data_IF_979979551046
#
_entry.id   IF_979979551046
#
_cell.length_a   1.000
_cell.length_b   1.000
_cell.length_c   1.000
_cell.angle_alpha   90.00
_cell.angle_beta   90.00
_cell.angle_gamma   90.00
#
_symmetry.space_group_name_H-M   'P 1'
#
loop_
_entity.id
_entity.type
_entity.pdbx_description
1 polymer ?
#
# COMPACT_ATOMS: atom_id res chain seq x y z
N UNK A 1 -11.59 21.47 10.15
CA UNK A 1 -10.82 20.08 10.37
C UNK A 1 -10.24 19.48 9.44
N UNK A 2 -9.36 18.62 9.59
CA UNK A 2 -8.58 17.60 8.66
C UNK A 2 -9.52 16.53 8.16
N UNK A 3 -9.46 16.10 7.06
CA UNK A 3 -10.60 14.95 6.09
C UNK A 3 -10.41 14.74 5.02
N UNK A 4 -9.26 14.79 4.97
CA UNK A 4 -8.53 13.84 3.64
C UNK A 4 -7.40 12.51 3.67
N UNK A 5 -7.19 12.08 3.26
CA UNK A 5 -6.00 11.36 2.79
C UNK A 5 -5.20 11.80 1.96
N UNK A 6 -3.77 11.61 2.10
CA UNK A 6 -2.65 11.86 1.58
C UNK A 6 -2.07 10.41 1.02
N UNK A 7 -1.72 10.10 -0.35
CA UNK A 7 -1.38 9.03 -0.89
C UNK A 7 0.48 9.23 -1.71
N UNK A 8 1.25 9.02 -1.18
CA UNK A 8 2.61 9.25 -1.77
C UNK A 8 3.12 8.25 -2.40
N UNK A 9 3.13 8.24 -3.62
CA UNK A 9 3.71 7.63 -4.98
C UNK A 9 5.21 7.77 -5.29
N UNK A 10 6.52 7.40 -4.58
CA UNK A 10 7.67 7.95 -5.14
C UNK A 10 7.84 7.13 -6.34
N UNK A 11 7.35 6.59 -7.06
CA UNK A 11 8.06 5.22 -7.94
C UNK A 11 6.46 4.63 -8.59
N UNK A 12 6.08 5.03 -9.17
CA UNK A 12 4.51 4.71 -9.79
C UNK A 12 4.84 4.45 -11.00
N UNK A 13 4.12 3.47 -11.70
CA UNK A 13 4.20 2.97 -12.82
C UNK A 13 3.27 2.90 -14.11
N UNK A 14 2.81 2.34 -15.00
CA UNK A 14 2.37 1.60 -15.64
C UNK A 14 2.07 0.29 -15.31
N UNK A 15 1.04 -0.20 -15.39
CA UNK A 15 1.45 -1.73 -15.00
C UNK A 15 0.29 -2.38 -15.99
N UNK A 16 1.31 -2.81 -16.90
CA UNK A 16 0.81 -3.68 -18.27
C UNK A 16 0.68 -5.25 -17.99
N UNK A 17 -0.94 -5.71 -18.00
CA UNK A 17 -0.69 -7.07 -17.84
C UNK A 17 -1.00 -7.41 -19.67
N UNK A 18 0.00 -8.63 -19.60
CA UNK A 18 -0.44 -9.57 -20.94
C UNK A 18 -1.37 -10.65 -20.92
N UNK A 19 -1.98 -11.35 -21.14
CA UNK A 19 -2.32 -12.38 -21.36
C UNK A 19 -2.23 -13.51 -22.30
N UNK A 20 -1.38 -14.62 -22.40
CA UNK A 20 -0.82 -15.81 -23.09
C UNK A 20 -1.79 -16.91 -23.01
N UNK A 21 -2.03 -17.76 -24.17
CA UNK A 21 -2.42 -18.62 -24.05
C UNK A 21 -1.10 -19.60 -23.27
N UNK A 22 0.25 -19.40 -23.76
CA UNK A 22 1.37 -20.18 -23.78
C UNK A 22 2.68 -19.08 -23.89
N UNK A 23 3.85 -19.07 -22.43
CA UNK A 23 4.59 -18.30 -22.81
C UNK A 23 5.81 -18.48 -23.65
N UNK A 24 6.30 -18.16 -24.08
CA UNK A 24 7.66 -19.25 -25.05
C UNK A 24 8.66 -17.96 -24.96
N UNK A 25 10.02 -18.48 -24.00
CA UNK A 25 11.12 -17.82 -23.85
C UNK A 25 12.06 -17.79 -25.34
N UNK A 26 12.19 -17.23 -25.81
CA UNK A 26 13.03 -17.47 -27.25
C UNK A 26 12.29 -17.41 -28.46
N UNK A 27 10.68 -17.38 -28.31
CA UNK A 27 9.90 -17.48 -29.43
C UNK A 27 9.31 -16.14 -29.23
N UNK A 28 8.43 -16.17 -30.71
CA UNK A 28 7.37 -15.11 -30.84
C UNK A 28 5.93 -15.27 -29.82
N UNK A 29 5.71 -14.38 -29.38
CA UNK A 29 4.29 -14.26 -28.28
C UNK A 29 3.39 -13.45 -28.72
N UNK A 30 2.24 -13.99 -29.05
CA UNK A 30 1.22 -13.38 -28.97
C UNK A 30 0.05 -12.90 -28.60
N UNK A 31 0.31 -12.07 -27.70
CA UNK A 31 -0.91 -11.42 -26.65
C UNK A 31 -2.48 -11.67 -27.38
N UNK A 32 -2.90 -12.15 -26.43
CA UNK A 32 -4.75 -12.40 -26.66
C UNK A 32 -5.53 -11.54 -26.15
N UNK A 33 -4.84 -10.80 -24.64
CA UNK A 33 -5.47 -9.55 -24.40
C UNK A 33 -4.84 -8.80 -23.76
N UNK A 34 -4.71 -7.44 -23.22
CA UNK A 34 -4.04 -7.03 -22.71
C UNK A 34 -4.61 -5.51 -21.87
N UNK A 35 -4.28 -5.87 -20.78
CA UNK A 35 -4.63 -4.45 -19.57
C UNK A 35 -3.62 -3.57 -19.31
N UNK A 36 -4.02 -2.40 -19.47
CA UNK A 36 -3.20 -0.88 -18.79
C UNK A 36 -3.59 -0.35 -17.75
N UNK A 37 -3.17 -0.11 -16.25
CA UNK A 37 -3.65 -0.13 -15.15
C UNK A 37 -2.68 1.11 -14.76
N UNK A 38 -3.17 2.47 -13.60
CA UNK A 38 -2.44 3.51 -13.53
C UNK A 38 -2.04 2.56 -11.82
N UNK A 39 -0.28 1.98 -11.56
CA UNK A 39 0.02 1.28 -10.76
C UNK A 39 1.27 2.09 -9.62
N UNK A 40 1.22 1.34 -8.69
CA UNK A 40 2.25 1.93 -7.53
C UNK A 40 0.80 1.97 -5.90
N UNK A 41 1.76 1.66 -4.87
CA UNK A 41 0.96 1.19 -3.73
C UNK A 41 -0.04 2.31 -3.72
N UNK A 42 0.60 3.94 -3.17
CA UNK A 42 -0.24 5.14 -2.66
C UNK A 42 -1.08 5.42 -4.03
N UNK A 43 -1.21 5.04 -5.08
CA UNK A 43 -1.95 4.91 -6.60
C UNK A 43 -3.48 3.77 -5.84
N UNK A 44 -2.68 3.00 -5.81
CA UNK A 44 -3.44 1.80 -5.14
C UNK A 44 -5.01 1.52 -4.21
N UNK A 45 -4.01 2.73 -3.73
CA UNK A 45 -4.78 3.13 -1.89
C UNK A 45 -6.23 3.80 -2.28
N UNK A 46 -5.39 4.98 -3.22
CA UNK A 46 -6.05 5.66 -3.69
C UNK A 46 -7.36 5.46 -4.47
N UNK A 47 -6.98 4.93 -5.41
CA UNK A 47 -8.31 4.10 -5.99
C UNK A 47 -9.68 3.05 -4.95
N UNK A 48 -8.63 2.67 -4.13
CA UNK A 48 -9.80 1.98 -2.95
C UNK A 48 -10.17 2.98 -1.91
N UNK A 49 -9.68 4.01 -1.53
CA UNK A 49 -10.06 5.21 -1.01
C UNK A 49 -11.44 5.70 -1.73
N UNK A 50 -11.36 5.83 -2.98
CA UNK A 50 -12.19 7.17 -4.02
C UNK A 50 -13.32 5.69 -4.14
N UNK A 51 -13.42 4.39 -4.04
CA UNK A 51 -14.52 3.56 -4.17
C UNK A 51 -15.24 3.68 -2.51
N UNK A 52 -14.34 3.97 -1.79
CA UNK A 52 -15.24 4.39 -0.65
C UNK A 52 -15.71 5.61 0.09
N UNK A 53 -15.70 6.39 -1.26
CA UNK A 53 -16.50 7.55 -1.28
C UNK A 53 -15.77 8.94 -0.14
N UNK A 54 -14.20 8.29 0.13
CA UNK A 54 -13.15 9.35 0.86
C UNK A 54 -12.72 10.30 0.00
N UNK A 55 -12.18 11.35 0.62
CA UNK A 55 -11.47 12.45 -0.01
C UNK A 55 -10.04 12.03 0.18
N UNK A 56 -9.57 11.89 -1.23
CA UNK A 56 -7.79 11.42 -1.43
C UNK A 56 -7.31 11.95 -2.49
N UNK A 57 -5.90 12.55 -1.75
CA UNK A 57 -5.06 12.95 -2.92
C UNK A 57 -4.02 12.23 -3.39
N UNK A 58 -3.43 11.88 -4.75
CA UNK A 58 -2.02 11.01 -4.20
C UNK A 58 -1.25 11.81 -5.32
N UNK A 59 0.43 11.77 -4.55
CA UNK A 59 1.45 12.33 -5.00
C UNK A 59 2.37 11.43 -5.24
N UNK A 60 3.66 12.54 -5.92
CA UNK A 60 4.72 11.99 -6.51
C UNK A 60 5.58 12.45 -7.33
N UNK A 61 5.93 11.15 -8.35
CA UNK A 61 6.89 12.17 -9.62
C UNK A 61 6.00 10.96 -11.29
N UNK A 62 5.97 11.93 -11.69
CA UNK A 62 5.70 11.46 -13.38
C UNK A 62 6.62 12.44 -13.75
N UNK A 63 6.76 11.33 -14.89
CA UNK A 63 7.91 11.94 -16.04
C UNK A 63 7.28 11.29 -17.68
N UNK A 64 7.76 12.22 -18.38
CA UNK A 64 7.31 11.91 -19.92
C UNK A 64 6.05 11.09 -20.33
N UNK A 65 5.76 10.53 -21.61
CA UNK A 65 4.58 10.23 -22.06
C UNK A 65 3.56 8.93 -21.64
N UNK A 66 4.56 8.55 -20.55
CA UNK A 66 4.04 7.03 -19.46
C UNK A 66 3.64 8.29 -18.59
N UNK A 67 4.08 8.92 -18.00
CA UNK A 67 3.54 9.72 -16.77
C UNK A 67 2.00 10.72 -17.30
N UNK A 68 2.07 11.07 -18.44
CA UNK A 68 1.26 11.73 -18.91
C UNK A 68 0.21 11.06 -19.02
N UNK A 69 0.49 9.55 -19.58
CA UNK A 69 -0.88 8.60 -19.56
C UNK A 69 -1.32 8.30 -18.15
N UNK A 70 -0.89 7.88 -17.07
CA UNK A 70 -0.72 7.88 -15.62
C UNK A 70 -2.02 8.62 -15.44
N UNK A 71 -1.33 10.21 -15.61
CA UNK A 71 -2.24 11.06 -14.99
C UNK A 71 -3.61 10.96 -15.79
N UNK A 72 -3.80 10.77 -16.78
CA UNK A 72 -5.25 10.63 -17.70
C UNK A 72 -5.81 9.67 -16.99
N UNK A 73 -5.22 8.70 -17.06
CA UNK A 73 -5.96 7.25 -16.06
C UNK A 73 -6.78 8.01 -14.71
N UNK A 74 -5.45 8.34 -13.57
CA UNK A 74 -6.10 8.95 -12.85
C UNK A 74 -7.35 9.96 -12.67
N UNK A 75 -7.28 10.82 -13.79
CA UNK A 75 -9.09 11.77 -14.29
C UNK A 75 -9.55 11.29 -14.92
N UNK A 76 -10.08 10.03 -15.06
CA UNK A 76 -11.01 8.88 -15.52
C UNK A 76 -11.04 8.37 -14.21
N UNK A 77 -10.26 8.40 -13.25
CA UNK A 77 -11.06 7.60 -11.70
C UNK A 77 -11.56 8.99 -11.39
N UNK A 78 -11.76 9.88 -11.36
CA UNK A 78 -12.10 10.74 -10.61
C UNK A 78 -11.00 11.19 -9.57
N UNK A 79 -9.71 10.44 -9.82
CA UNK A 79 -8.87 10.47 -8.23
C UNK A 79 -8.01 11.79 -8.67
N UNK A 80 -8.12 12.98 -7.27
CA UNK A 80 -7.44 13.99 -7.37
C UNK A 80 -6.04 13.70 -7.73
N UNK A 81 -4.82 14.29 -8.15
CA UNK A 81 -3.57 14.05 -8.25
C UNK A 81 -2.77 15.55 -7.98
N UNK A 82 -1.35 15.77 -7.44
CA UNK A 82 -0.62 16.48 -7.59
C UNK A 82 0.61 16.26 -7.99
N UNK A 83 1.11 15.04 -9.00
CA UNK A 83 2.37 14.77 -8.62
C UNK A 83 3.27 16.00 -9.75
N UNK A 84 4.22 16.07 -9.18
CA UNK A 84 5.67 16.59 -9.63
C UNK A 84 6.26 16.10 -10.98
N UNK A 85 5.76 16.66 -12.27
CA UNK A 85 6.64 16.15 -13.19
C UNK A 85 7.86 16.55 -12.97
N UNK A 86 8.97 15.14 -13.75
CA UNK A 86 10.23 14.92 -13.79
C UNK A 86 10.82 14.85 -15.13
N UNK A 87 12.41 14.91 -14.98
CA UNK A 87 12.81 14.46 -15.88
C UNK A 87 13.03 12.72 -16.35
N UNK A 88 13.19 12.10 -17.56
CA UNK A 88 12.88 10.90 -17.85
C UNK A 88 11.54 10.85 -17.78
N UNK A 89 11.41 9.13 -17.92
CA UNK A 89 9.71 8.32 -17.88
C UNK A 89 9.99 7.64 -17.06
N UNK A 90 8.52 7.79 -16.86
CA UNK A 90 7.36 6.70 -15.50
C UNK A 90 7.99 5.68 -16.31
N UNK A 91 7.95 4.30 -15.25
CA UNK A 91 8.52 3.70 -15.89
C UNK A 91 7.08 2.49 -16.03
N UNK A 92 7.47 1.59 -16.75
CA UNK A 92 5.87 0.33 -17.07
C UNK A 92 6.89 -0.92 -16.17
N UNK A 93 5.54 -1.58 -15.82
CA UNK A 93 6.04 -3.08 -14.53
C UNK A 93 5.21 -3.98 -16.22
N UNK A 94 5.51 -4.77 -16.91
CA UNK A 94 5.27 -6.20 -17.53
C UNK A 94 4.81 -7.13 -16.54
N UNK A 95 3.71 -7.41 -16.40
CA UNK A 95 2.89 -9.04 -16.02
C UNK A 95 2.80 -9.69 -17.22
N UNK A 96 3.40 -10.85 -17.50
CA UNK A 96 2.74 -11.60 -17.89
C UNK A 96 2.24 -13.30 -17.82
N UNK A 97 1.30 -13.29 -17.62
CA UNK A 97 0.45 -14.56 -17.51
C UNK A 97 0.09 -15.60 -18.59
N UNK A 98 0.70 -16.49 -18.08
CA UNK A 98 0.48 -17.78 -19.33
C UNK A 98 -0.61 -18.52 -18.75
N UNK A 99 -1.67 -18.56 -19.26
CA UNK A 99 -2.99 -19.25 -19.09
C UNK A 99 -2.67 -21.10 -19.40
N UNK A 100 -1.57 -21.24 -19.71
CA UNK A 100 -1.90 -23.19 -19.67
C UNK A 100 -0.73 -23.67 -18.69
N UNK A 101 0.24 -22.62 -18.07
CA UNK A 101 0.61 -23.11 -17.09
C UNK A 101 0.40 -22.39 -15.38
N UNK A 102 -0.73 -21.33 -15.68
CA UNK A 102 -1.25 -20.61 -14.71
C UNK A 102 -0.22 -19.72 -14.00
N UNK A 103 1.17 -19.64 -14.26
CA UNK A 103 1.54 -18.84 -13.76
C UNK A 103 1.94 -17.10 -14.15
N UNK A 104 2.35 -16.36 -13.29
CA UNK A 104 2.59 -14.93 -14.14
C UNK A 104 4.16 -14.56 -13.48
N UNK A 105 4.46 -14.11 -14.90
CA UNK A 105 6.31 -13.33 -15.06
C UNK A 105 5.99 -11.54 -14.82
N UNK A 106 6.96 -11.19 -13.80
CA UNK A 106 6.82 -9.79 -14.12
C UNK A 106 8.00 -9.43 -14.23
N UNK A 107 8.64 -8.41 -15.02
CA UNK A 107 9.41 -7.48 -15.54
C UNK A 107 9.27 -6.14 -15.04
N UNK A 108 10.04 -5.60 -13.67
CA UNK A 108 9.51 -4.06 -13.42
C UNK A 108 10.87 -3.34 -13.35
N UNK A 109 10.14 -2.32 -14.52
CA UNK A 109 11.82 -1.29 -14.85
C UNK A 109 12.44 -0.56 -13.41
N UNK A 110 13.11 -0.12 -13.67
CA UNK A 110 13.66 0.61 -12.28
C UNK A 110 12.84 2.00 -12.09
N UNK A 111 12.46 2.88 -13.03
CA UNK A 111 11.73 4.59 -13.43
C UNK A 111 12.90 5.38 -12.95
N UNK A 112 12.52 6.17 -13.51
CA UNK A 112 13.14 7.37 -13.46
C UNK A 112 14.40 7.94 -12.39
N UNK A 113 15.51 8.31 -12.73
CA UNK A 113 16.32 8.92 -11.98
C UNK A 113 16.19 10.64 -11.82
N UNK A 114 15.27 10.69 -9.98
CA UNK A 114 14.94 12.13 -9.79
C UNK A 114 16.35 12.94 -9.58
N UNK A 115 15.77 14.34 -10.11
CA UNK A 115 17.39 15.27 -9.77
C UNK A 115 16.97 16.08 -8.64
N UNK A 116 17.78 16.93 -7.82
CA UNK A 116 17.76 16.95 -6.35
C UNK A 116 16.96 18.16 -6.51
N UNK A 117 16.95 19.17 -7.66
CA UNK A 117 15.69 20.28 -7.71
C UNK A 117 14.55 19.87 -7.79
N UNK A 118 14.04 18.63 -8.05
CA UNK A 118 13.12 17.79 -8.63
C UNK A 118 12.78 17.52 -7.25
N UNK A 119 13.30 17.17 -6.43
CA UNK A 119 13.57 16.54 -5.16
C UNK A 119 13.19 17.49 -3.88
N UNK A 120 13.57 18.89 -4.38
CA UNK A 120 13.38 19.86 -3.25
C UNK A 120 11.68 20.63 -3.73
N UNK A 121 11.20 20.67 -4.95
CA UNK A 121 10.15 21.09 -5.37
C UNK A 121 9.30 20.00 -4.91
N UNK A 122 9.43 18.67 -4.90
CA UNK A 122 8.56 18.23 -3.88
C UNK A 122 8.02 18.15 -2.34
N UNK A 123 9.62 18.02 -1.84
CA UNK A 123 9.58 18.71 -0.27
C UNK A 123 8.53 19.77 -0.09
N UNK A 124 8.59 20.89 -1.08
CA UNK A 124 8.13 22.43 -0.74
C UNK A 124 6.70 21.92 -1.41
N UNK A 125 6.05 20.89 -1.51
CA UNK A 125 4.85 20.83 -1.95
C UNK A 125 3.91 20.30 -0.83
N UNK A 126 4.47 19.26 -0.98
CA UNK A 126 4.05 18.33 0.52
C UNK A 126 3.64 19.08 1.60
N UNK A 127 4.52 19.91 1.91
CA UNK A 127 4.29 21.12 3.03
C UNK A 127 2.91 21.15 3.06
N UNK A 128 2.08 21.75 1.55
CA UNK A 128 1.43 22.88 1.68
C UNK A 128 0.09 21.33 1.79
N UNK A 129 0.28 20.50 1.38
CA UNK A 129 -0.78 19.43 0.91
C UNK A 129 -0.92 18.72 2.47
N UNK A 130 -0.28 18.72 3.20
CA UNK A 130 -0.11 18.27 5.08
C UNK A 130 -1.31 19.32 5.64
N UNK A 131 -1.60 20.12 4.83
CA UNK A 131 -2.39 20.87 6.16
C UNK A 131 -3.93 20.55 5.92
N UNK A 132 -4.46 19.92 4.68
CA UNK A 132 -5.71 19.49 4.74
C UNK A 132 -5.42 18.05 5.70
N UNK A 133 -4.46 17.50 5.13
CA UNK A 133 -4.40 16.16 5.58
C UNK A 133 -4.76 15.57 6.94
N UNK A 134 -5.64 14.49 7.31
CA UNK A 134 -5.40 13.48 8.45
C UNK A 134 -4.61 12.69 8.45
N UNK A 135 -4.52 11.73 7.41
CA UNK A 135 -3.98 10.62 6.99
C UNK A 135 -2.99 10.70 5.74
N UNK A 136 -1.47 10.35 6.33
CA UNK A 136 -0.40 10.43 5.54
C UNK A 136 -0.06 8.87 5.09
N UNK A 137 -0.57 8.60 3.58
CA UNK A 137 -0.05 6.82 3.58
C UNK A 137 1.08 7.07 2.43
N UNK A 138 2.50 6.24 2.96
CA UNK A 138 3.46 6.37 2.20
C UNK A 138 3.95 4.87 2.57
N UNK A 139 3.82 4.31 0.76
CA UNK A 139 4.25 3.03 0.30
C UNK A 139 4.88 3.05 -1.05
N UNK A 140 5.67 1.75 -1.09
CA UNK A 140 6.35 1.29 -2.36
C UNK A 140 7.81 2.28 -2.43
N UNK A 141 8.36 1.12 -3.48
CA UNK A 141 9.65 1.98 -4.21
C UNK A 141 10.26 3.04 -4.04
N UNK A 142 11.19 3.47 -3.66
CA UNK A 142 11.82 5.05 -4.04
C UNK A 142 12.16 5.10 -5.32
N UNK A 143 12.00 5.94 -6.28
CA UNK A 143 12.88 6.43 -7.38
C UNK A 143 14.41 6.59 -7.18
N UNK A 144 15.60 6.21 -8.30
CA UNK A 144 16.38 6.64 -8.57
C UNK A 144 16.80 7.99 -7.93
N UNK A 145 18.17 8.17 -7.61
CA UNK A 145 18.09 9.74 -7.26
C UNK A 145 17.11 10.10 -5.97
N UNK A 146 16.51 9.52 -5.49
CA UNK A 146 15.81 9.96 -3.79
C UNK A 146 16.76 9.15 -2.82
N UNK A 147 16.99 9.59 -1.94
CA UNK A 147 17.56 9.22 -0.33
C UNK A 147 16.80 8.13 0.24
N UNK A 148 16.79 6.81 0.56
CA UNK A 148 16.15 6.22 1.32
C UNK A 148 16.04 6.56 2.47
N UNK A 149 15.88 7.54 2.81
CA UNK A 149 15.93 8.45 4.40
C UNK A 149 14.37 8.79 3.97
N UNK A 150 13.95 9.35 2.90
CA UNK A 150 12.84 10.21 2.57
C UNK A 150 11.79 9.90 2.98
N UNK A 151 11.22 8.88 3.72
CA UNK A 151 10.06 8.36 4.32
C UNK A 151 10.10 8.65 5.52
N UNK A 152 11.47 8.80 6.32
CA UNK A 152 11.34 9.33 7.72
C UNK A 152 11.61 11.09 7.62
N UNK A 153 12.25 11.69 6.44
CA UNK A 153 12.43 13.07 6.74
C UNK A 153 10.01 13.53 6.34
N UNK A 154 9.56 12.50 5.78
CA UNK A 154 8.25 13.00 5.58
C UNK A 154 7.18 12.47 6.45
N UNK A 155 7.79 11.34 7.59
CA UNK A 155 7.09 10.94 8.52
C UNK A 155 7.18 11.88 9.73
N UNK A 156 8.48 12.64 9.91
CA UNK A 156 8.76 13.76 10.59
C UNK A 156 7.79 15.16 10.24
N UNK A 157 7.66 15.03 9.18
CA UNK A 157 6.74 16.64 8.42
C UNK A 157 5.70 16.48 9.29
N UNK A 158 5.17 15.30 8.51
CA UNK A 158 3.84 14.84 9.02
C UNK A 158 3.51 15.19 10.51
N UNK A 159 4.35 14.39 11.52
CA UNK A 159 4.13 14.88 12.79
C UNK A 159 3.96 16.12 12.98
N UNK A 160 5.00 16.98 12.83
CA UNK A 160 5.05 18.42 13.04
C UNK A 160 3.15 19.05 12.85
N UNK A 161 2.81 18.31 12.04
CA UNK A 161 1.12 18.50 11.63
C UNK A 161 0.09 17.69 12.18
N UNK A 162 0.47 16.56 13.52
CA UNK A 162 -0.32 16.25 13.74
C UNK A 162 -1.29 15.40 12.96
N UNK A 163 -0.26 14.75 11.96
CA UNK A 163 -0.91 13.62 10.81
C UNK A 163 -0.36 12.22 11.21
N UNK A 164 -1.55 11.74 11.04
CA UNK A 164 -1.52 10.16 11.19
C UNK A 164 -0.80 9.72 9.98
N UNK A 165 0.48 8.53 10.02
CA UNK A 165 0.93 8.00 9.06
C UNK A 165 0.76 6.72 8.74
N UNK A 166 0.77 6.28 7.33
CA UNK A 166 0.51 5.11 7.61
C UNK A 166 2.01 4.64 6.31
N UNK A 167 3.14 3.61 7.27
CA UNK A 167 4.46 3.02 6.57
C UNK A 167 4.04 1.96 5.65
N UNK A 168 4.10 1.47 4.27
CA UNK A 168 3.47 -0.04 3.86
C UNK A 168 4.86 0.15 1.97
N UNK A 169 6.09 -0.15 3.62
CA UNK A 169 7.75 0.44 2.29
C UNK A 169 7.93 -1.30 2.33
N UNK A 170 8.85 -1.16 1.86
CA UNK A 170 9.76 -2.24 1.91
C UNK A 170 11.65 -2.30 2.35
N UNK A 171 12.49 -3.30 2.72
CA UNK A 171 14.17 -2.72 2.65
C UNK A 171 14.20 -1.82 3.62
N UNK A 172 15.27 -0.88 2.71
CA UNK A 172 16.00 -0.35 3.54
C UNK A 172 14.52 1.20 3.77
N UNK A 173 13.82 1.37 3.14
CA UNK A 173 12.48 2.55 3.10
C UNK A 173 11.77 2.12 4.35
N UNK A 174 11.74 0.66 4.82
CA UNK A 174 11.31 0.82 5.57
C UNK A 174 11.25 1.15 6.98
N UNK A 175 13.10 0.35 6.93
CA UNK A 175 14.21 0.45 8.15
C UNK A 175 14.47 2.22 8.40
N UNK A 176 14.88 3.10 7.30
CA UNK A 176 14.41 4.25 7.88
C UNK A 176 13.64 4.66 8.19
N UNK A 177 12.18 4.64 7.20
CA UNK A 177 11.09 5.07 8.12
C UNK A 177 10.62 4.84 9.69
N UNK A 178 11.00 3.76 9.73
CA UNK A 178 10.51 3.54 10.98
C UNK A 178 11.50 4.21 12.03
N UNK A 179 12.57 4.65 12.28
CA UNK A 179 13.25 5.95 13.13
C UNK A 179 12.44 6.88 13.13
N UNK A 180 11.39 7.09 12.27
CA UNK A 180 10.33 8.40 12.19
C UNK A 180 9.41 8.12 13.19
N UNK A 181 9.23 6.42 13.46
CA UNK A 181 8.19 5.83 14.58
C UNK A 181 6.47 6.49 13.80
N UNK A 182 6.47 5.75 12.76
CA UNK A 182 5.05 6.63 11.68
C UNK A 182 4.44 5.75 12.93
N UNK A 183 2.91 6.12 12.98
CA UNK A 183 1.51 5.84 13.07
C UNK A 183 1.30 4.70 13.06
N UNK A 184 1.37 4.08 12.14
CA UNK A 184 1.38 2.41 11.87
C UNK A 184 2.19 2.32 10.62
N UNK A 185 2.54 0.58 10.99
CA UNK A 185 2.87 -0.28 9.74
C UNK A 185 2.45 -1.13 9.53
N UNK A 186 2.26 -1.31 7.89
CA UNK A 186 1.56 -2.77 7.62
C UNK A 186 2.68 -3.90 6.54
N UNK A 187 3.50 -4.78 7.37
CA UNK A 187 4.50 -5.50 7.15
C UNK A 187 3.64 -6.79 6.37
N UNK A 188 4.03 -7.03 4.99
CA UNK A 188 3.65 -8.89 5.43
C UNK A 188 4.42 -9.48 6.52
N UNK A 189 4.23 -10.93 6.51
CA UNK A 189 5.11 -11.62 7.27
C UNK A 189 6.41 -12.13 6.58
N UNK A 190 6.84 -12.17 5.43
CA UNK A 190 8.08 -12.31 4.51
C UNK A 190 8.56 -10.75 4.73
N UNK A 191 8.32 -9.55 4.53
CA UNK A 191 8.80 -8.25 4.53
C UNK A 191 9.54 -8.37 5.93
N UNK A 192 8.47 -8.43 7.25
CA UNK A 192 8.81 -8.96 8.53
C UNK A 192 10.14 -9.76 9.16
N UNK A 193 9.74 -10.53 8.55
CA UNK A 193 11.09 -11.69 8.64
C UNK A 193 12.19 -11.09 7.77
N UNK A 194 12.28 -10.53 6.69
CA UNK A 194 13.33 -10.08 6.14
C UNK A 194 14.02 -8.93 7.05
N UNK A 195 12.90 -8.49 7.43
CA UNK A 195 13.36 -6.51 8.44
C UNK A 195 14.02 -7.27 9.78
N UNK A 196 13.61 -8.43 10.24
CA UNK A 196 14.32 -8.74 11.23
C UNK A 196 15.67 -10.14 11.32
N UNK A 197 16.01 -10.05 9.87
CA UNK A 197 16.60 -11.22 9.40
C UNK A 197 16.65 -12.70 10.40
N UNK A 198 15.26 -13.54 10.15
CA UNK A 198 14.84 -14.15 11.31
C UNK A 198 13.64 -14.70 10.80
N UNK A 199 13.69 -16.08 10.73
CA UNK A 199 11.77 -16.75 10.77
C UNK A 199 11.37 -16.28 11.77
N UNK A 200 9.83 -16.60 11.83
CA UNK A 200 8.65 -16.29 12.47
C UNK A 200 7.77 -17.20 12.49
N UNK A 201 7.65 -18.60 13.07
CA UNK A 201 7.12 -19.57 12.37
C UNK A 201 5.90 -19.84 13.18
N UNK A 202 5.78 -18.87 14.59
CA UNK A 202 4.21 -18.68 15.79
C UNK A 202 3.83 -17.53 15.98
N UNK A 203 2.46 -17.80 15.80
CA UNK A 203 1.84 -16.47 16.40
C UNK A 203 2.50 -15.40 16.95
N UNK A 204 2.83 -16.30 18.07
CA UNK A 204 3.39 -15.25 19.29
C UNK A 204 4.67 -14.57 18.81
N UNK A 205 5.46 -15.10 17.76
CA UNK A 205 6.87 -14.64 18.13
C UNK A 205 6.40 -13.65 16.73
N UNK A 206 5.37 -13.36 16.23
CA UNK A 206 4.92 -12.05 15.49
C UNK A 206 4.42 -11.43 16.15
N UNK A 207 4.00 -11.71 17.27
CA UNK A 207 3.06 -10.62 18.17
C UNK A 207 4.46 -10.10 19.08
N UNK A 208 5.31 -10.81 20.03
CA UNK A 208 6.88 -10.16 20.01
C UNK A 208 6.66 -9.49 19.55
N UNK A 209 7.32 -9.90 17.80
CA UNK A 209 7.84 -8.78 17.18
C UNK A 209 6.92 -7.58 17.16
N UNK A 210 5.91 -7.60 16.74
CA UNK A 210 5.20 -6.44 16.45
C UNK A 210 5.11 -5.89 17.79
N UNK A 211 5.29 -6.28 18.57
CA UNK A 211 5.48 -5.43 20.03
C UNK A 211 7.24 -4.83 20.62
N UNK A 212 7.93 -5.46 20.15
CA UNK A 212 9.00 -4.82 19.88
C UNK A 212 8.96 -3.23 19.03
N UNK A 213 8.50 -3.08 17.91
CA UNK A 213 8.58 -1.97 16.80
C UNK A 213 7.32 -0.89 18.46
N UNK A 214 6.02 -1.59 19.00
CA UNK A 214 5.08 -0.66 19.55
C UNK A 214 6.14 0.14 20.67
N UNK A 215 6.96 -0.95 21.85
CA UNK A 215 7.98 -0.44 22.09
C UNK A 215 9.00 1.12 21.77
N UNK A 216 9.49 0.54 20.70
CA UNK A 216 10.38 1.76 19.65
C UNK A 216 9.79 3.23 19.56
N UNK A 217 7.60 3.07 19.68
CA UNK A 217 6.79 4.17 19.40
C UNK A 217 6.13 4.26 18.21
N UNK A 218 5.94 3.25 17.43
CA UNK A 218 4.94 2.67 16.62
C UNK A 218 3.65 2.83 17.67
N UNK A 219 2.29 3.20 16.63
CA UNK A 219 1.36 3.00 17.49
C UNK A 219 0.60 1.61 16.96
N UNK A 220 0.55 1.47 15.67
CA UNK A 220 -0.18 0.44 15.42
C UNK A 220 1.14 -0.57 14.34
N UNK A 221 1.15 -1.66 14.53
CA UNK A 221 1.72 -2.85 13.79
C UNK A 221 0.31 -3.90 12.93
N UNK A 222 0.78 -3.66 11.98
CA UNK A 222 -0.20 -4.87 10.97
C UNK A 222 0.34 -5.78 10.49
N UNK A 223 0.20 -6.80 10.66
CA UNK A 223 1.02 -8.12 10.28
C UNK A 223 0.15 -8.83 9.18
N UNK A 224 0.53 -9.34 7.81
CA UNK A 224 -0.41 -9.78 6.93
C UNK A 224 -0.25 -10.81 6.70
N UNK A 225 -0.75 -12.10 6.64
CA UNK A 225 -0.32 -13.36 6.67
C UNK A 225 -0.87 -14.06 5.25
N UNK A 226 -1.53 -13.68 4.15
CA UNK A 226 -2.34 -14.07 3.17
C UNK A 226 -3.63 -14.59 3.86
N UNK A 227 -3.60 -15.95 3.23
CA UNK A 227 -4.79 -16.76 3.82
C UNK A 227 -4.99 -17.05 5.20
N UNK A 228 -3.96 -17.03 6.02
CA UNK A 228 -4.10 -16.91 7.21
C UNK A 228 -4.96 -16.07 7.56
N UNK A 229 -4.94 -14.39 7.10
CA UNK A 229 -5.68 -13.84 7.75
C UNK A 229 -4.30 -12.46 8.38
N UNK A 230 -4.39 -11.95 9.55
CA UNK A 230 -3.43 -10.97 9.85
C UNK A 230 -3.35 -10.58 11.30
N UNK A 231 -2.76 -9.98 11.88
CA UNK A 231 -2.56 -9.55 13.35
C UNK A 231 -2.41 -8.13 13.55
N UNK A 232 -3.52 -7.21 14.22
CA UNK A 232 -3.25 -6.05 14.53
C UNK A 232 -3.32 -6.15 15.90
N UNK A 233 -1.48 -5.06 16.06
CA UNK A 233 -0.80 -5.49 17.31
C UNK A 233 -0.51 -3.85 17.38
N UNK A 234 -1.40 -3.29 19.48
CA UNK A 234 -1.38 -2.35 19.74
C UNK A 234 -0.51 -1.92 20.82
N UNK A 235 -0.14 -1.29 21.65
CA UNK A 235 -0.01 -1.23 23.12
C UNK A 235 -0.96 -2.05 23.92
N UNK A 236 -2.32 -1.50 23.73
CA UNK A 236 -3.27 -1.71 24.70
C UNK A 236 -4.10 -3.64 24.07
N UNK A 237 -3.86 -3.73 23.07
CA UNK A 237 -4.33 -4.83 22.53
C UNK A 237 -3.88 -5.77 21.44
N UNK A 238 -3.86 -7.22 21.62
CA UNK A 238 -4.08 -7.85 19.86
C UNK A 238 -5.15 -8.13 18.79
N UNK A 239 -5.26 -7.72 18.20
CA UNK A 239 -6.45 -8.52 17.29
C UNK A 239 -6.38 -9.29 16.45
N UNK A 240 -6.32 -10.67 16.87
CA UNK A 240 -6.19 -11.73 15.25
C UNK A 240 -7.52 -11.80 14.62
N UNK A 241 -7.25 -11.17 13.40
CA UNK A 241 -8.62 -11.19 12.48
C UNK A 241 -8.49 -12.64 10.86
N UNK A 242 -9.24 -13.34 11.12
CA UNK A 242 -9.13 -14.64 10.20
C UNK A 242 -10.06 -13.88 8.57
N UNK A 243 -9.88 -13.96 7.69
CA UNK A 243 -10.59 -13.44 6.27
C UNK A 243 -11.97 -14.57 5.96
N UNK A 244 -12.76 -14.56 5.78
CA UNK A 244 -13.58 -15.53 4.68
C UNK A 244 -13.15 -16.22 3.42
N UNK A 245 -13.42 -17.54 3.53
CA UNK A 245 -13.01 -18.40 2.50
C UNK A 245 -13.10 -17.84 1.25
N UNK A 246 -12.64 -17.56 0.36
CA UNK A 246 -12.38 -17.11 -1.23
C UNK A 246 -11.54 -18.08 -1.90
N UNK A 247 -12.41 -18.27 -2.93
CA UNK A 247 -11.24 -18.65 -4.27
C UNK A 247 -10.38 -17.72 -4.73
N UNK A 248 -8.89 -17.60 -4.42
CA UNK A 248 -8.10 -15.88 -5.03
C UNK A 248 -7.92 -16.31 -6.75
N UNK A 249 -8.28 -15.21 -7.31
CA UNK A 249 -8.27 -14.88 -8.32
C UNK A 249 -6.52 -13.54 -8.45
N UNK A 250 -6.53 -12.65 -7.59
CA UNK A 250 -5.18 -11.93 -7.76
C UNK A 250 -5.23 -11.58 -6.28
N UNK A 251 -3.50 -12.13 -6.14
CA UNK A 251 -3.04 -11.02 -4.69
C UNK A 251 -2.87 -9.66 -5.13
N UNK A 252 -3.02 -9.30 -6.06
CA UNK A 252 -2.12 -8.07 -6.33
C UNK A 252 -2.99 -6.77 -5.41
N UNK A 253 -2.99 -5.79 -4.79
CA UNK A 253 -3.45 -4.63 -4.28
C UNK A 253 -4.35 -5.08 -3.41
N UNK A 254 -4.49 -6.21 -2.93
CA UNK A 254 -4.99 -6.65 -1.57
C UNK A 254 -4.69 -6.28 -0.23
N UNK A 255 -3.10 -6.09 -0.61
CA UNK A 255 -2.28 -5.32 0.97
C UNK A 255 -2.61 -3.31 0.89
N UNK A 256 -2.81 -3.34 -0.68
CA UNK A 256 -2.82 -1.78 -0.56
C UNK A 256 -4.65 -1.88 0.25
N UNK A 257 -5.60 -2.25 -0.49
CA UNK A 257 -6.83 -2.34 -0.31
C UNK A 257 -6.69 -2.35 1.76
N UNK A 258 -5.93 -3.33 2.54
CA UNK A 258 -5.82 -3.24 3.47
C UNK A 258 -5.94 -1.55 4.40
N UNK A 259 -4.54 -1.16 3.61
CA UNK A 259 -3.72 0.16 4.02
C UNK A 259 -5.13 1.09 3.62
N UNK A 260 -6.14 1.11 2.47
CA UNK A 260 -6.82 2.05 2.27
C UNK A 260 -8.00 2.01 3.09
N UNK A 261 -8.28 0.82 3.57
CA UNK A 261 -9.21 0.28 5.50
C UNK A 261 -8.67 0.77 6.17
N UNK A 262 -7.28 0.79 6.43
CA UNK A 262 -7.17 1.03 8.10
C UNK A 262 -6.75 2.68 7.67
N UNK A 263 -6.37 3.36 6.45
CA UNK A 263 -6.46 4.64 6.50
C UNK A 263 -8.29 5.18 6.85
N UNK A 264 -9.25 4.78 6.27
CA UNK A 264 -10.81 5.32 6.18
C UNK A 264 -10.89 4.87 7.50
N UNK A 265 -10.86 3.83 8.66
CA UNK A 265 -10.77 3.64 9.78
C UNK A 265 -10.00 4.70 10.78
N UNK A 266 -9.19 4.78 10.16
CA UNK A 266 -8.44 6.16 11.16
C UNK A 266 -8.81 7.73 11.23
N UNK A 267 -9.57 7.83 9.60
CA UNK A 267 -10.36 9.18 9.37
C UNK A 267 -11.50 9.07 10.25
N UNK A 268 -12.41 8.47 10.44
CA UNK A 268 -13.59 7.90 11.49
C UNK A 268 -13.44 7.36 12.56
N UNK A 269 -11.93 7.63 13.60
CA UNK A 269 -11.97 7.50 14.70
C UNK A 269 -12.58 5.81 14.85
N UNK A 270 -12.23 4.97 13.99
CA UNK A 270 -12.55 3.54 14.31
C UNK A 270 -11.87 2.72 15.26
N UNK A 271 -12.00 1.47 16.07
CA UNK A 271 -11.18 0.87 17.16
C UNK A 271 -10.76 0.26 16.74
N UNK A 272 -9.17 -0.23 17.35
CA UNK A 272 -8.16 -1.20 16.30
C UNK A 272 -8.94 -2.59 15.68
N UNK A 273 -9.92 -3.19 16.76
CA UNK A 273 -11.18 -4.40 16.30
C UNK A 273 -11.36 -4.00 14.89
N UNK A 274 -12.34 -3.14 14.92
CA UNK A 274 -12.99 -2.70 13.91
C UNK A 274 -12.46 -2.45 12.14
N UNK A 275 -11.31 -1.43 12.85
CA UNK A 275 -10.16 -1.64 11.85
C UNK A 275 -9.41 -3.11 11.38
N UNK A 276 -9.56 -4.02 12.24
CA UNK A 276 -8.80 -5.11 11.54
C UNK A 276 -10.21 -6.18 11.10
N UNK A 277 -10.98 -5.78 11.12
CA UNK A 277 -12.67 -6.47 10.37
C UNK A 277 -12.59 -5.82 8.90
N UNK A 278 -12.62 -4.47 8.78
CA UNK A 278 -12.78 -3.66 7.60
C UNK A 278 -11.03 -4.08 6.55
N UNK A 279 -10.33 -3.82 7.25
CA UNK A 279 -8.93 -4.42 6.14
C UNK A 279 -8.62 -5.83 5.92
N UNK A 280 -9.15 -6.32 6.76
CA UNK A 280 -8.74 -7.91 7.15
C UNK A 280 -10.75 -8.61 5.59
N UNK A 281 -11.54 -7.82 5.22
CA UNK A 281 -12.49 -7.76 4.66
C UNK A 281 -11.86 -7.08 3.45
N UNK A 282 -11.27 -5.97 3.04
CA UNK A 282 -11.44 -5.04 1.89
C UNK A 282 -10.33 -5.82 1.47
N UNK A 283 -8.78 -6.77 2.30
CA UNK A 283 -7.97 -7.11 1.16
C UNK A 283 -8.36 -8.44 0.87
N UNK A 284 -9.65 -9.36 1.79
CA UNK A 284 -10.09 -10.62 1.16
C UNK A 284 -11.16 -10.18 -0.33
N UNK A 285 -11.79 -9.34 -0.35
CA UNK A 285 -12.74 -9.05 -1.78
C UNK A 285 -11.71 -8.86 -2.46
N UNK A 286 -10.87 -7.88 -2.61
CA UNK A 286 -10.20 -7.74 -3.62
C UNK A 286 -8.92 -8.72 -4.01
N UNK A 287 -8.72 -9.71 -3.23
CA UNK A 287 -7.89 -10.99 -3.32
C UNK A 287 -9.14 -11.44 -4.45
N UNK A 288 -10.29 -12.03 -4.19
CA UNK A 288 -10.69 -12.74 -5.40
C UNK A 288 -11.84 -12.19 -6.11
N UNK A 289 -11.01 -10.35 -6.60
CA UNK A 289 -10.90 -10.29 -7.90
C UNK A 289 -10.12 -9.98 -9.25
N UNK A 290 -10.41 -10.35 -10.02
CA UNK A 290 -9.51 -10.34 -11.08
C UNK A 290 -8.42 -9.08 -11.51
N UNK A 291 -7.23 -9.63 -12.17
CA UNK A 291 -6.90 -8.45 -11.85
C UNK A 291 -5.91 -7.30 -10.79
N UNK A 292 -6.34 -6.39 -11.38
CA UNK A 292 -6.03 -5.03 -10.39
C UNK A 292 -7.01 -4.37 -10.04
N UNK A 293 -8.45 -5.22 -10.38
CA UNK A 293 -9.81 -4.59 -9.27
C UNK A 293 -9.78 -4.69 -8.08
N UNK A 294 -10.41 -3.65 -7.41
CA UNK A 294 -10.48 -3.27 -6.20
C UNK A 294 -11.59 -3.28 -5.72
N UNK A 295 -11.91 -3.56 -4.57
CA UNK A 295 -12.91 -3.85 -3.73
C UNK A 295 -13.88 -2.38 -3.70
N UNK A 296 -15.11 -2.02 -3.58
CA UNK A 296 -16.02 -1.17 -3.52
C UNK A 296 -16.45 -1.15 -1.77
N UNK A 297 -16.85 0.13 -1.00
CA UNK A 297 -17.70 0.18 0.12
C UNK A 297 -18.47 -0.98 0.44
N UNK A 298 -19.69 -1.08 -0.34
CA UNK A 298 -20.77 -1.91 -0.47
C UNK A 298 -20.31 -3.02 0.04
N UNK A 299 -19.11 -3.84 -1.33
CA UNK A 299 -18.98 -5.07 -0.97
C UNK A 299 -18.04 -5.80 0.27
N UNK A 300 -17.67 -4.48 0.87
CA UNK A 300 -16.22 -4.72 2.22
C UNK A 300 -17.58 -4.78 2.98
N UNK A 301 -18.37 -3.68 3.31
CA UNK A 301 -20.09 -3.60 4.50
C UNK A 301 -20.14 -4.92 4.05
N UNK A 302 -20.60 -5.56 3.28
CA UNK A 302 -21.39 -6.94 3.34
C UNK A 302 -20.88 -8.18 4.03
N UNK A 303 -19.45 -8.10 4.05
CA UNK A 303 -18.21 -9.05 3.84
C UNK A 303 -17.91 -8.81 5.84
N UNK A 304 -18.01 -7.95 6.61
CA UNK A 304 -17.75 -7.33 7.50
C UNK A 304 -17.91 -8.65 8.59
N UNK A 305 -18.83 -9.03 8.82
CA UNK A 305 -19.87 -9.91 9.73
C UNK A 305 -18.91 -11.52 9.46
N UNK A 306 -18.21 -11.95 8.02
CA UNK A 306 -17.58 -13.32 8.13
C UNK A 306 -16.30 -12.97 8.29
N UNK A 307 -15.94 -11.84 8.73
CA UNK A 307 -14.42 -11.52 9.43
C UNK A 307 -14.49 -12.16 10.81
N UNK A 308 -13.70 -13.33 11.39
CA UNK A 308 -13.90 -13.39 12.50
C UNK A 308 -12.77 -12.52 13.29
N UNK A 309 -12.58 -12.06 14.32
CA UNK A 309 -12.23 -11.25 15.28
C UNK A 309 -11.83 -11.94 16.37
N UNK A 310 -10.41 -12.30 17.14
CA UNK A 310 -10.06 -12.79 18.13
C UNK A 310 -9.50 -11.64 19.06
N UNK A 311 -9.56 -11.23 19.91
CA UNK A 311 -9.00 -10.14 20.84
C UNK A 311 -8.45 -10.20 21.82
N UNK A 312 -7.15 -9.96 22.45
CA UNK A 312 -6.35 -10.51 23.66
C UNK A 312 -5.88 -9.00 23.97
N UNK A 313 -6.30 -8.23 25.24
CA UNK A 313 -5.83 -7.74 26.05
C UNK A 313 -4.40 -7.70 26.66
N UNK A 314 -3.57 -6.57 26.29
CA UNK A 314 -2.29 -6.88 27.02
C UNK A 314 -2.36 -6.20 28.37
N UNK A 315 -2.21 -7.46 29.14
CA UNK A 315 -2.07 -7.33 30.48
C UNK A 315 -1.32 -6.69 31.49
N UNK A 316 -0.10 -5.97 30.62
CA UNK A 316 0.97 -5.77 31.43
C UNK A 316 0.86 -3.98 31.53
N UNK A 317 0.85 -3.37 33.22
CA UNK A 317 0.96 -2.48 33.86
C UNK A 317 1.83 -3.39 35.00
#
# INVERSE_FOLDING_TARGET
MKHSVLTITLNPALDKTVNLDQFEVGGLNRVSELRIDPGGKGINVAKVLRQFGESVITTGFVGGYTGEQLLTFLDSLQIRHEFIEVSGETRTNLKIVDNTKKITTEINERGPEILSGEAEVFKHQIGSLLDETAVLVLGGSVSPGISQDIYQALIEAAKLKEVKTILDADGEALKHGLKAKPYAIKPNIHELEQLLGKKLDTEEEIISAGNEFIRQGVSWVIVSMGGEGSLFISQDEVVRAHPFPITPKSTVGAGDSMVAAISACLLHGRSLEETARWATAAGTVTASMPGTEVCSLEEVETHLDQVQTFKRVNTNH
#
